data_IF_774016952782
#
_entry.id   IF_774016952782
#
_cell.length_a   1.000
_cell.length_b   1.000
_cell.length_c   1.000
_cell.angle_alpha   90.00
_cell.angle_beta   90.00
_cell.angle_gamma   90.00
#
_symmetry.space_group_name_H-M   'P 1'
#
loop_
_entity.id
_entity.type
_entity.pdbx_description
1 polymer ?
#
# COMPACT_ATOMS: atom_id res chain seq x y z
N UNK A 1 26.02 0.42 -17.01
CA UNK A 1 26.32 0.39 -15.52
C UNK A 1 27.85 -1.25 -15.51
N UNK A 2 26.78 -2.55 -16.08
CA UNK A 2 27.90 -3.52 -16.50
C UNK A 2 29.64 -3.25 -16.24
N UNK A 3 29.91 -2.79 -17.43
CA UNK A 3 31.19 -2.23 -18.34
C UNK A 3 32.35 -2.10 -17.08
N UNK A 4 31.58 -0.80 -16.04
CA UNK A 4 32.36 -0.26 -14.58
C UNK A 4 32.92 -1.07 -13.73
N UNK A 5 31.84 -1.76 -13.30
CA UNK A 5 31.80 -3.01 -12.64
C UNK A 5 32.08 -4.19 -12.64
N UNK A 6 32.85 -4.32 -14.21
CA UNK A 6 33.74 -5.62 -14.54
C UNK A 6 35.45 -5.39 -14.87
N UNK A 7 35.37 -3.56 -14.62
CA UNK A 7 36.32 -3.22 -15.01
C UNK A 7 37.05 -3.05 -13.31
N UNK A 8 36.23 -2.51 -12.23
CA UNK A 8 36.62 -2.64 -11.13
C UNK A 8 37.04 -4.11 -10.39
N UNK A 9 36.36 -4.91 -10.66
CA UNK A 9 36.66 -6.02 -9.94
C UNK A 9 36.61 -7.41 -11.25
N UNK A 10 37.91 -7.56 -11.96
CA UNK A 10 38.38 -8.74 -13.14
C UNK A 10 38.27 -9.68 -12.78
N UNK A 11 38.30 -10.18 -11.80
CA UNK A 11 38.49 -11.69 -11.00
C UNK A 11 37.28 -12.24 -10.19
N UNK A 12 36.21 -11.34 -10.31
CA UNK A 12 35.01 -11.88 -9.46
C UNK A 12 33.96 -12.35 -10.59
N UNK A 13 33.66 -13.51 -9.69
CA UNK A 13 32.77 -14.15 -10.47
C UNK A 13 31.62 -13.85 -10.99
N UNK A 14 30.78 -12.84 -10.67
CA UNK A 14 29.82 -12.07 -10.03
C UNK A 14 29.47 -10.98 -11.04
N UNK A 15 31.32 -10.51 -11.73
CA UNK A 15 31.00 -9.71 -12.70
C UNK A 15 31.40 -9.80 -14.11
N UNK A 16 30.69 -10.83 -14.59
CA UNK A 16 30.67 -11.33 -15.52
C UNK A 16 28.86 -12.43 -15.79
N UNK A 17 28.15 -11.92 -14.45
CA UNK A 17 27.10 -12.58 -14.39
C UNK A 17 26.00 -11.86 -14.70
N UNK A 18 24.83 -12.57 -16.23
CA UNK A 18 23.79 -10.73 -16.58
C UNK A 18 22.94 -11.23 -15.04
N UNK A 19 22.73 -10.15 -15.39
CA UNK A 19 22.03 -9.53 -14.25
C UNK A 19 20.09 -9.17 -14.87
N UNK A 20 19.58 -10.13 -14.77
CA UNK A 20 18.09 -10.20 -15.27
C UNK A 20 17.39 -9.22 -14.25
N UNK A 21 17.36 -8.04 -14.08
CA UNK A 21 16.34 -7.45 -13.95
C UNK A 21 14.75 -8.31 -12.69
N UNK A 22 14.50 -8.35 -12.05
CA UNK A 22 13.02 -9.14 -11.87
C UNK A 22 11.98 -8.67 -12.69
N UNK A 23 12.10 -7.71 -13.52
CA UNK A 23 10.81 -7.21 -14.77
C UNK A 23 11.22 -7.76 -16.10
N UNK A 24 12.33 -8.01 -16.18
CA UNK A 24 12.90 -9.15 -17.47
C UNK A 24 12.81 -10.77 -17.53
N UNK A 25 11.80 -10.96 -16.07
CA UNK A 25 12.10 -12.55 -16.16
C UNK A 25 10.28 -12.98 -17.17
N UNK A 26 9.36 -11.88 -16.59
CA UNK A 26 7.87 -12.10 -17.42
C UNK A 26 7.11 -10.88 -17.29
N UNK A 27 6.88 -10.73 -17.92
CA UNK A 27 5.87 -9.39 -18.51
C UNK A 27 4.44 -9.42 -17.34
N UNK A 28 4.06 -10.50 -17.61
CA UNK A 28 2.93 -11.45 -16.41
C UNK A 28 3.41 -11.14 -15.50
N UNK A 29 4.28 -11.24 -14.73
CA UNK A 29 4.25 -11.49 -13.45
C UNK A 29 4.76 -9.89 -12.93
N UNK A 30 5.10 -8.85 -13.70
CA UNK A 30 5.57 -7.46 -13.04
C UNK A 30 3.87 -7.18 -13.72
N UNK A 31 3.01 -7.56 -14.39
CA UNK A 31 1.69 -6.99 -14.13
C UNK A 31 1.17 -7.53 -12.87
N UNK A 32 1.32 -8.95 -12.57
CA UNK A 32 0.69 -9.09 -11.23
C UNK A 32 1.45 -8.77 -10.28
N UNK A 33 2.22 -7.79 -9.94
CA UNK A 33 2.45 -7.54 -8.94
C UNK A 33 2.35 -5.73 -9.13
N UNK A 34 2.09 -5.56 -10.13
CA UNK A 34 1.66 -4.06 -10.27
C UNK A 34 -0.13 -4.10 -9.75
N UNK A 35 -0.78 -5.46 -9.98
CA UNK A 35 -2.07 -5.27 -10.21
C UNK A 35 -2.19 -6.13 -8.01
N UNK A 36 -1.33 -6.55 -7.78
CA UNK A 36 -1.67 -6.89 -6.08
C UNK A 36 -1.32 -5.46 -5.61
N UNK A 37 -0.45 -4.52 -6.35
CA UNK A 37 0.19 -3.28 -5.66
C UNK A 37 -1.17 -2.49 -5.42
N UNK A 38 -2.16 -2.22 -6.68
CA UNK A 38 -3.50 -1.51 -6.65
C UNK A 38 -4.53 -1.50 -5.74
N UNK A 39 -4.67 -3.12 -6.14
CA UNK A 39 -5.45 -3.65 -4.78
C UNK A 39 -5.11 -3.69 -3.45
N UNK A 40 -4.44 -3.90 -3.34
CA UNK A 40 -3.69 -3.67 -1.94
C UNK A 40 -3.91 -2.24 -1.18
N UNK A 41 -3.33 -0.97 -2.34
CA UNK A 41 -3.68 0.40 -2.15
C UNK A 41 -5.35 0.61 -1.97
N UNK A 42 -6.01 0.07 -2.90
CA UNK A 42 -7.28 0.37 -3.17
C UNK A 42 -8.27 -0.25 -2.08
N UNK A 43 -8.06 -1.31 -1.26
CA UNK A 43 -8.08 -1.69 0.38
C UNK A 43 -7.99 -0.93 0.78
N UNK A 44 -6.75 0.22 1.55
CA UNK A 44 -6.96 0.72 2.37
C UNK A 44 -7.36 1.15 3.39
N UNK A 45 -7.90 1.29 4.81
CA UNK A 45 -8.75 1.95 5.02
C UNK A 45 -8.62 3.72 5.35
N UNK A 46 -8.49 4.01 4.33
CA UNK A 46 -7.98 5.69 3.98
C UNK A 46 -9.00 6.06 3.36
N UNK A 47 -9.94 7.33 4.13
CA UNK A 47 -11.39 8.07 3.11
C UNK A 47 -11.44 8.11 1.53
N UNK A 48 -10.73 8.07 0.88
CA UNK A 48 -11.49 8.19 -0.83
C UNK A 48 -11.58 6.38 -1.05
N UNK A 49 -10.80 5.96 -0.49
CA UNK A 49 -10.77 4.77 -1.27
C UNK A 49 -11.90 3.08 -0.96
N UNK A 50 -12.07 2.18 -1.89
CA UNK A 50 -13.37 1.40 -1.07
C UNK A 50 -12.81 0.49 0.02
N UNK A 51 -11.66 0.66 0.36
CA UNK A 51 -11.26 0.23 2.04
C UNK A 51 -11.77 1.13 3.09
N UNK A 52 -11.76 2.86 2.57
CA UNK A 52 -12.53 3.31 3.81
C UNK A 52 -14.11 3.72 3.85
N UNK A 53 -14.44 3.45 2.72
CA UNK A 53 -16.00 2.91 2.65
C UNK A 53 -16.39 1.68 3.27
N UNK A 54 -15.48 0.73 2.77
CA UNK A 54 -16.11 -0.62 3.97
C UNK A 54 -15.73 -0.35 4.93
N UNK A 55 -14.79 0.37 5.40
CA UNK A 55 -14.68 0.12 7.02
C UNK A 55 -15.19 1.80 7.46
N UNK A 56 -16.21 2.15 7.23
CA UNK A 56 -17.13 3.81 7.46
C UNK A 56 -18.49 2.45 7.31
N UNK A 57 -18.93 2.22 6.48
CA UNK A 57 -19.67 0.73 6.33
C UNK A 57 -20.00 -0.01 7.64
N UNK A 58 -18.57 -0.60 8.21
CA UNK A 58 -18.75 -1.59 9.01
C UNK A 58 -18.84 -1.10 10.56
N UNK A 59 -18.61 0.32 10.48
CA UNK A 59 -18.06 1.14 12.02
C UNK A 59 -18.59 2.25 12.52
N UNK A 60 -19.18 2.90 11.06
CA UNK A 60 -19.93 4.42 10.89
C UNK A 60 -19.09 5.24 11.69
N UNK A 61 -19.83 6.29 12.27
CA UNK A 61 -18.88 7.06 12.80
C UNK A 61 -17.78 7.54 13.67
N UNK A 62 -17.56 5.74 14.31
CA UNK A 62 -16.28 5.47 15.29
C UNK A 62 -14.82 5.32 14.29
N UNK A 63 -14.79 5.24 13.41
CA UNK A 63 -13.93 5.48 12.12
C UNK A 63 -12.95 5.95 12.00
N UNK A 64 -13.89 7.57 12.39
CA UNK A 64 -12.99 8.65 12.09
C UNK A 64 -11.89 9.18 13.29
N UNK A 65 -12.13 8.29 14.38
CA UNK A 65 -11.14 8.05 15.30
C UNK A 65 -9.63 7.36 14.60
N UNK A 66 -10.06 6.06 14.26
CA UNK A 66 -9.26 5.21 14.10
C UNK A 66 -8.41 5.76 12.39
N UNK A 67 -9.21 6.40 11.60
CA UNK A 67 -8.55 6.71 10.26
C UNK A 67 -7.62 7.87 10.84
N UNK A 68 -7.94 8.43 11.72
CA UNK A 68 -7.30 9.62 11.74
C UNK A 68 -6.34 9.33 12.70
N UNK A 69 -5.67 8.33 13.54
CA UNK A 69 -5.13 7.64 14.35
C UNK A 69 -4.17 6.51 13.16
N UNK A 70 -4.61 6.31 12.56
CA UNK A 70 -3.90 5.36 11.52
C UNK A 70 -2.51 6.75 10.35
N UNK A 71 -3.87 7.70 9.97
CA UNK A 71 -2.77 8.60 9.13
C UNK A 71 -1.76 9.27 9.82
N UNK A 72 -1.99 9.32 11.18
CA UNK A 72 -0.92 9.97 12.05
C UNK A 72 0.00 9.36 12.34
N UNK A 73 -0.29 7.88 12.33
CA UNK A 73 0.82 6.96 12.53
C UNK A 73 1.59 7.08 11.13
N UNK A 74 0.98 6.77 10.13
CA UNK A 74 1.96 6.89 9.39
C UNK A 74 2.86 8.51 8.93
N UNK A 75 1.74 9.29 9.04
CA UNK A 75 2.86 10.46 8.60
C UNK A 75 4.16 10.88 10.01
N UNK A 76 3.61 10.54 10.59
CA UNK A 76 5.15 10.25 11.76
C UNK A 76 6.11 9.08 11.25
N UNK A 77 5.82 7.93 10.71
CA UNK A 77 6.89 6.85 10.64
C UNK A 77 7.50 7.22 9.20
N UNK A 78 6.96 8.61 8.41
CA UNK A 78 7.56 9.02 7.56
C UNK A 78 8.82 10.01 8.11
N UNK A 79 8.12 10.79 8.25
CA UNK A 79 8.89 12.12 9.55
C UNK A 79 9.83 11.73 10.53
N UNK A 80 9.83 10.42 10.89
CA UNK A 80 11.00 9.75 11.56
C UNK A 80 11.73 9.31 10.70
N UNK A 81 12.22 9.01 9.75
CA UNK A 81 12.36 8.33 8.54
C UNK A 81 13.03 9.11 7.66
N UNK A 82 12.98 10.50 7.49
CA UNK A 82 13.26 11.67 6.55
C UNK A 82 14.67 10.87 5.26
N UNK A 83 15.54 10.14 6.12
CA UNK A 83 16.55 10.28 5.47
C UNK A 83 16.63 9.46 4.25
N UNK A 84 15.66 8.27 4.22
CA UNK A 84 15.01 7.07 3.32
C UNK A 84 13.58 7.90 2.57
N UNK A 85 12.93 8.87 2.95
CA UNK A 85 12.16 9.40 2.57
C UNK A 85 12.15 10.10 1.26
N UNK A 86 12.82 10.55 0.56
CA UNK A 86 13.04 11.23 -0.89
C UNK A 86 12.21 10.43 -1.55
N UNK A 87 12.57 8.61 -1.64
CA UNK A 87 11.80 7.89 -2.42
C UNK A 87 10.60 8.06 -2.07
N UNK A 88 9.71 8.37 -1.03
CA UNK A 88 8.68 8.12 -0.33
C UNK A 88 7.75 9.59 0.08
N UNK A 89 8.72 10.62 -0.70
CA UNK A 89 7.82 11.97 -0.54
C UNK A 89 6.83 11.76 -1.69
N UNK A 90 6.85 10.95 -2.81
CA UNK A 90 5.80 11.12 -3.92
C UNK A 90 4.20 10.61 -3.09
N UNK A 91 4.72 9.39 -2.21
CA UNK A 91 3.39 8.62 -1.93
C UNK A 91 3.19 9.46 -0.82
N UNK A 92 3.93 10.10 -0.12
CA UNK A 92 3.17 11.22 1.02
C UNK A 92 2.73 12.32 0.66
N UNK A 93 2.96 13.05 -0.66
CA UNK A 93 2.02 13.70 -1.30
C UNK A 93 1.02 13.42 -2.10
N UNK A 94 0.64 12.36 -2.52
CA UNK A 94 -0.28 11.32 -2.97
C UNK A 94 -1.25 11.10 -1.60
N UNK A 95 -0.66 10.43 -0.35
CA UNK A 95 -1.42 10.50 0.65
C UNK A 95 -2.22 11.78 1.42
N UNK A 96 -1.31 12.90 1.33
CA UNK A 96 -2.01 14.26 1.46
C UNK A 96 -3.15 14.53 0.62
N UNK A 97 -3.00 14.36 -1.00
CA UNK A 97 -3.60 15.07 -1.35
C UNK A 97 -4.96 14.34 -1.53
N UNK A 98 -5.19 12.52 -1.05
CA UNK A 98 -6.19 12.01 -1.19
C UNK A 98 -7.23 12.68 -0.35
N UNK A 99 -7.13 13.55 0.88
CA UNK A 99 -7.66 14.22 1.70
C UNK A 99 -8.43 12.82 2.36
N UNK A 100 -9.08 13.76 3.53
CA UNK A 100 -9.67 13.23 4.88
C UNK A 100 -11.19 13.15 4.96
N UNK A 101 -11.91 13.41 3.77
CA UNK A 101 -13.19 13.93 3.83
C UNK A 101 -13.83 12.65 3.08
N UNK A 102 -14.51 11.97 3.93
CA UNK A 102 -15.76 10.94 3.66
C UNK A 102 -16.72 11.50 3.59
N UNK A 103 -17.56 11.67 3.09
CA UNK A 103 -18.97 11.84 2.38
C UNK A 103 -20.35 10.25 3.04
N UNK A 104 -20.69 10.74 3.85
CA UNK A 104 -21.87 10.25 4.37
C UNK A 104 -22.67 9.30 3.88
N UNK A 105 -22.54 7.85 3.75
CA UNK A 105 -23.70 7.16 2.82
C UNK A 105 -25.17 7.57 2.84
N UNK A 106 -25.55 6.67 1.58
CA UNK A 106 -26.78 7.46 1.07
C UNK A 106 -28.00 7.08 2.29
N UNK A 107 -27.70 6.13 3.09
CA UNK A 107 -28.56 5.34 4.39
C UNK A 107 -28.15 4.76 5.90
N UNK A 108 -27.29 6.20 6.31
CA UNK A 108 -26.16 5.77 7.53
C UNK A 108 -27.57 4.78 8.34
N UNK A 109 -28.60 5.05 8.30
CA UNK A 109 -29.53 4.38 9.45
C UNK A 109 -30.00 2.54 9.05
N UNK A 110 -29.26 1.87 8.39
CA UNK A 110 -29.70 0.50 7.90
C UNK A 110 -28.57 -0.28 8.69
N UNK A 111 -28.97 -0.96 9.51
CA UNK A 111 -27.35 -1.59 9.82
C UNK A 111 -27.00 -3.49 8.57
N UNK A 112 -25.75 -3.10 8.74
CA UNK A 112 -25.78 -3.87 7.84
C UNK A 112 -26.19 -5.96 7.89
N UNK A 113 -26.56 -6.59 7.47
CA UNK A 113 -26.47 -8.11 7.87
C UNK A 113 -25.37 -8.58 7.88
N UNK A 114 -25.10 -10.17 8.31
CA UNK A 114 -23.94 -10.57 9.01
C UNK A 114 -23.45 -11.21 7.78
N UNK A 115 -23.73 -11.29 6.64
CA UNK A 115 -23.12 -11.64 5.47
C UNK A 115 -22.43 -10.65 4.78
N UNK A 116 -22.98 -9.34 4.75
CA UNK A 116 -22.39 -8.01 4.09
C UNK A 116 -21.28 -8.07 5.16
N UNK A 117 -21.37 -7.80 6.62
CA UNK A 117 -20.12 -7.94 7.44
C UNK A 117 -19.15 -8.66 7.42
N UNK A 118 -19.16 -9.84 7.26
CA UNK A 118 -18.14 -11.00 6.60
C UNK A 118 -17.24 -10.41 5.80
N UNK A 119 -18.20 -10.12 4.09
CA UNK A 119 -17.52 -9.60 2.96
C UNK A 119 -16.15 -8.46 3.30
N UNK A 120 -16.80 -7.85 4.60
CA UNK A 120 -16.49 -6.05 4.39
C UNK A 120 -14.87 -6.32 5.27
N UNK A 121 -14.85 -8.01 6.36
CA UNK A 121 -13.81 -7.98 7.15
C UNK A 121 -13.00 -8.99 5.76
N UNK A 122 -13.19 -9.96 5.25
CA UNK A 122 -12.43 -10.07 4.40
C UNK A 122 -11.61 -9.29 3.28
N UNK A 123 -12.78 -8.04 3.02
CA UNK A 123 -12.57 -7.08 2.16
C UNK A 123 -10.86 -6.42 3.26
N UNK A 124 -10.83 -6.03 4.23
CA UNK A 124 -9.99 -5.59 4.87
C UNK A 124 -9.00 -6.01 4.88
N UNK A 125 -8.80 -7.64 5.02
CA UNK A 125 -7.26 -8.57 5.13
C UNK A 125 -6.48 -8.39 3.32
N UNK A 126 -7.51 -7.84 2.28
CA UNK A 126 -6.71 -7.77 1.06
C UNK A 126 -5.19 -7.05 0.81
N UNK A 127 -4.87 -6.02 1.83
CA UNK A 127 -3.85 -5.20 2.03
C UNK A 127 -3.17 -5.82 2.77
N UNK A 128 -2.92 -6.64 3.41
CA UNK A 128 -2.23 -7.72 4.00
C UNK A 128 -1.99 -8.84 3.15
N UNK A 129 -2.86 -9.11 2.50
CA UNK A 129 -2.22 -10.48 1.36
C UNK A 129 -1.26 -9.83 0.02
N UNK A 130 -1.88 -8.28 0.00
CA UNK A 130 -1.08 -7.91 -1.60
C UNK A 130 0.16 -7.28 -0.61
N UNK A 131 0.32 -6.80 0.00
CA UNK A 131 2.15 -6.13 0.53
C UNK A 131 2.71 -6.82 1.42
N UNK A 132 3.67 -7.14 0.92
CA UNK A 132 5.06 -8.31 1.40
C UNK A 132 5.29 -7.75 2.46
N UNK A 133 4.93 -8.07 3.82
CA UNK A 133 5.55 -8.04 5.44
C UNK A 133 6.30 -8.05 5.37
N UNK A 134 7.09 -8.69 4.42
CA UNK A 134 9.32 -8.15 4.37
C UNK A 134 9.73 -6.95 4.59
N UNK A 135 8.71 -6.22 4.90
CA UNK A 135 9.74 -4.88 5.12
C UNK A 135 9.59 -4.37 6.87
N UNK A 136 8.63 -5.27 7.13
CA UNK A 136 9.06 -5.67 9.10
C UNK A 136 10.53 -5.96 9.32
N UNK A 137 11.20 -5.33 9.39
CA UNK A 137 12.36 -5.66 10.27
C UNK A 137 12.93 -5.16 11.25
#
# INVERSE_FOLDING_TARGET
AQWMMKAAHPGAAWSTAEWVPLSALNPYFMAGWVGMLITGLNMLPISQLDGGHTIYALFLDRVHNFAKLFISFAIFYVVAHLNEAVMWVFMLVLVIMMGIHHPPTADDDVELGPVRWAIGLASLSIPVLCFPLLGVK
#
